data_IF_410093747655
#
_entry.id   IF_410093747655
#
_cell.length_a   1.000
_cell.length_b   1.000
_cell.length_c   1.000
_cell.angle_alpha   90.00
_cell.angle_beta   90.00
_cell.angle_gamma   90.00
#
_symmetry.space_group_name_H-M   'P 1'
#
loop_
_entity.id
_entity.type
_entity.pdbx_description
1 polymer ?
#
# COMPACT_ATOMS: atom_id res chain seq x y z
N UNK A 1 -19.47 12.41 -3.18
CA UNK A 1 -19.21 11.63 -1.63
C UNK A 1 -17.94 10.65 -2.07
N UNK A 2 -17.09 10.54 -0.94
CA UNK A 2 -16.66 9.17 -1.21
C UNK A 2 -16.48 8.07 -1.22
N UNK A 3 -16.87 7.70 -2.07
CA UNK A 3 -17.47 5.36 -2.04
C UNK A 3 -16.54 4.86 -0.82
N UNK A 4 -17.44 3.99 -0.22
CA UNK A 4 -16.41 3.62 0.64
C UNK A 4 -15.50 2.59 0.73
N UNK A 5 -14.16 2.60 1.69
CA UNK A 5 -12.78 2.10 1.00
C UNK A 5 -13.34 0.75 1.12
N UNK A 6 -12.77 -0.32 0.35
CA UNK A 6 -12.64 -1.43 0.47
C UNK A 6 -11.31 -2.09 1.04
N UNK A 7 -11.22 -3.18 1.58
CA UNK A 7 -9.89 -3.79 1.81
C UNK A 7 -10.48 -5.20 1.60
N UNK A 8 -9.50 -6.31 1.04
CA UNK A 8 -9.63 -7.75 0.95
C UNK A 8 -8.23 -8.12 1.32
N UNK A 9 -8.24 -9.46 1.77
CA UNK A 9 -7.36 -10.05 2.22
C UNK A 9 -7.46 -11.55 1.89
N UNK A 10 -6.76 -12.08 0.91
CA UNK A 10 -7.17 -13.62 0.73
C UNK A 10 -6.05 -14.10 1.53
N UNK A 11 -6.22 -15.43 2.60
CA UNK A 11 -5.22 -16.38 2.96
C UNK A 11 -5.60 -17.75 2.43
N UNK A 12 -4.39 -18.61 3.03
CA UNK A 12 -4.13 -19.44 1.92
C UNK A 12 -5.10 -20.87 2.00
N UNK A 13 -6.62 -20.63 2.31
CA UNK A 13 -7.89 -21.43 1.75
C UNK A 13 -8.70 -20.50 1.75
N UNK A 14 -10.06 -21.07 1.17
CA UNK A 14 -11.04 -20.88 1.15
C UNK A 14 -11.90 -20.15 2.36
N UNK A 15 -11.83 -20.72 3.60
CA UNK A 15 -12.23 -20.18 4.80
C UNK A 15 -11.44 -19.74 5.27
N UNK A 16 -10.29 -18.83 4.73
CA UNK A 16 -9.36 -18.07 5.43
C UNK A 16 -9.62 -16.35 4.88
N UNK A 17 -10.04 -15.88 5.60
CA UNK A 17 -10.12 -14.42 5.17
C UNK A 17 -10.47 -13.32 5.64
N UNK A 18 -10.02 -11.82 5.10
CA UNK A 18 -10.57 -10.62 5.41
C UNK A 18 -11.19 -10.32 4.38
N UNK A 19 -12.46 -9.06 4.93
CA UNK A 19 -13.15 -8.38 3.81
C UNK A 19 -13.97 -7.24 4.80
N UNK A 20 -13.03 -5.83 4.67
CA UNK A 20 -13.50 -4.66 5.45
C UNK A 20 -14.22 -3.92 3.86
N UNK A 21 -15.30 -3.59 4.61
CA UNK A 21 -15.55 -2.11 3.47
C UNK A 21 -16.44 -1.11 4.31
N UNK A 22 -15.78 0.08 4.40
CA UNK A 22 -16.14 1.40 4.77
C UNK A 22 -15.65 1.50 6.68
N UNK A 23 -16.66 1.35 7.16
CA UNK A 23 -15.96 1.48 8.83
C UNK A 23 -16.21 -0.14 9.63
N UNK A 24 -16.91 -1.28 8.63
CA UNK A 24 -17.08 -2.74 8.67
C UNK A 24 -16.47 -3.76 8.12
N UNK A 25 -15.79 -5.27 9.23
CA UNK A 25 -15.04 -5.61 8.21
C UNK A 25 -15.81 -7.46 8.85
N UNK A 26 -14.77 -8.09 7.99
CA UNK A 26 -15.44 -9.48 8.65
C UNK A 26 -13.94 -10.04 8.13
N UNK A 27 -13.90 -10.90 9.65
CA UNK A 27 -12.01 -11.69 9.62
C UNK A 27 -12.35 -13.04 9.51
N UNK A 28 -12.20 -14.16 9.26
CA UNK A 28 -12.88 -15.70 9.13
C UNK A 28 -11.67 -16.15 8.94
N UNK A 29 -10.91 -17.45 9.76
CA UNK A 29 -9.68 -18.72 9.70
C UNK A 29 -8.07 -17.64 9.61
N UNK A 30 -8.46 -16.17 9.89
CA UNK A 30 -7.17 -16.07 9.84
C UNK A 30 -5.68 -16.03 11.22
N UNK A 31 -4.91 -15.75 11.57
CA UNK A 31 -3.87 -16.02 12.63
C UNK A 31 -4.81 -15.60 13.59
N UNK A 32 -4.50 -15.82 14.91
CA UNK A 32 -5.43 -15.33 15.68
C UNK A 32 -4.63 -13.56 16.03
N UNK A 33 -3.46 -13.22 15.80
CA UNK A 33 -2.60 -11.96 15.58
C UNK A 33 -3.21 -11.17 14.97
N UNK A 34 -3.32 -11.81 13.91
CA UNK A 34 -4.79 -10.86 12.19
C UNK A 34 -5.49 -10.57 13.10
N UNK A 35 -6.43 -11.66 13.29
CA UNK A 35 -7.90 -11.49 14.20
C UNK A 35 -7.63 -10.38 15.23
N UNK A 36 -6.85 -10.50 16.18
CA UNK A 36 -7.22 -9.53 17.18
C UNK A 36 -6.82 -8.09 16.63
N UNK A 37 -5.87 -8.00 15.75
CA UNK A 37 -5.68 -6.70 15.06
C UNK A 37 -6.96 -6.23 14.65
N UNK A 38 -7.12 -6.81 13.53
CA UNK A 38 -8.94 -6.29 12.46
C UNK A 38 -9.83 -6.23 13.86
N UNK A 39 -9.75 -6.60 14.99
CA UNK A 39 -11.40 -6.21 15.74
C UNK A 39 -10.77 -4.98 16.73
N UNK A 40 -9.61 -4.88 17.02
CA UNK A 40 -9.35 -4.26 18.26
C UNK A 40 -9.27 -2.84 17.62
N UNK A 41 -7.81 -2.72 16.75
CA UNK A 41 -7.14 -1.34 16.26
C UNK A 41 -7.61 -1.02 14.47
N UNK A 42 -7.64 -2.29 13.53
CA UNK A 42 -8.04 -2.57 12.40
C UNK A 42 -8.87 -1.01 12.13
N UNK A 43 -8.84 0.12 11.65
CA UNK A 43 -9.57 1.24 10.61
C UNK A 43 -9.47 1.20 9.46
N UNK A 44 -10.41 0.26 8.70
CA UNK A 44 -10.98 0.04 7.22
C UNK A 44 -10.99 1.47 6.79
N UNK A 45 -11.37 1.84 6.96
CA UNK A 45 -11.78 3.65 6.18
C UNK A 45 -10.29 4.02 5.99
N UNK A 46 -9.73 3.84 7.19
CA UNK A 46 -8.06 4.17 7.08
C UNK A 46 -6.91 3.43 6.52
N UNK A 47 -7.23 2.28 6.44
CA UNK A 47 -6.15 0.63 6.33
C UNK A 47 -6.02 1.01 4.45
N UNK A 48 -4.83 1.58 4.08
CA UNK A 48 -4.72 1.62 2.37
C UNK A 48 -4.44 0.71 1.67
N UNK A 49 -3.96 -0.62 2.70
CA UNK A 49 -3.74 -1.97 2.12
C UNK A 49 -3.37 -2.58 3.14
N UNK A 50 -3.38 -3.94 3.01
CA UNK A 50 -2.94 -4.96 4.08
C UNK A 50 -2.64 -6.24 3.42
N UNK A 51 -0.94 -6.58 3.43
CA UNK A 51 -0.43 -8.33 2.96
C UNK A 51 -0.32 -8.90 4.10
N UNK A 52 -0.55 -9.82 3.99
CA UNK A 52 -0.44 -11.38 4.62
C UNK A 52 0.56 -12.48 3.98
N UNK A 53 0.96 -12.88 4.73
CA UNK A 53 2.23 -14.27 4.46
C UNK A 53 1.40 -15.24 3.83
N UNK A 54 1.60 -16.12 3.10
CA UNK A 54 0.95 -17.56 3.20
C UNK A 54 0.05 -18.55 4.26
N UNK A 55 1.23 -18.34 5.01
CA UNK A 55 1.08 -18.88 6.25
C UNK A 55 -0.16 -18.47 7.58
N UNK A 56 -0.47 -17.02 7.33
CA UNK A 56 -0.84 -16.47 7.74
C UNK A 56 -0.18 -15.61 8.69
N UNK A 57 1.17 -16.18 9.13
CA UNK A 57 1.71 -15.80 11.09
C UNK A 57 2.17 -14.39 10.63
N UNK A 58 2.45 -14.02 9.20
CA UNK A 58 3.28 -12.78 9.43
C UNK A 58 2.14 -11.59 8.34
N UNK A 59 2.05 -10.60 8.98
CA UNK A 59 0.98 -10.18 8.18
C UNK A 59 1.87 -7.97 8.54
N UNK A 60 1.30 -7.25 7.19
CA UNK A 60 1.45 -5.79 7.88
C UNK A 60 0.17 -5.20 7.30
N UNK A 61 0.30 -4.09 8.11
CA UNK A 61 -1.25 -3.21 7.32
C UNK A 61 -0.49 -1.62 7.56
N UNK A 62 -1.18 -0.91 6.89
CA UNK A 62 -0.84 0.64 7.07
C UNK A 62 -1.93 1.48 6.76
N UNK A 63 -2.34 2.15 8.09
CA UNK A 63 -2.95 2.79 7.94
C UNK A 63 -2.82 4.75 8.20
N UNK A 64 -3.26 5.07 6.63
CA UNK A 64 -3.18 6.49 5.88
C UNK A 64 -3.26 7.50 6.97
N UNK A 65 -4.16 7.53 8.08
CA UNK A 65 -4.50 8.80 9.25
C UNK A 65 -3.51 8.41 10.10
N UNK A 66 -2.47 7.50 10.64
CA UNK A 66 -1.86 7.90 11.57
C UNK A 66 -0.16 7.69 11.37
N UNK A 67 -0.32 7.47 9.70
CA UNK A 67 1.24 7.36 9.14
C UNK A 67 1.74 5.97 9.46
N UNK A 68 1.37 4.83 10.05
CA UNK A 68 1.67 3.92 11.23
C UNK A 68 1.75 2.86 9.98
N UNK A 69 2.31 1.54 10.19
CA UNK A 69 2.14 0.75 10.25
C UNK A 69 1.79 -0.43 11.21
N UNK A 70 0.92 -1.18 11.28
CA UNK A 70 0.57 -2.30 12.22
C UNK A 70 1.51 -3.56 11.87
N UNK A 71 2.05 -4.83 12.75
CA UNK A 71 2.20 -5.81 11.90
C UNK A 71 2.59 -6.46 13.14
N UNK A 72 2.51 -8.38 13.01
CA UNK A 72 2.59 -8.86 14.32
C UNK A 72 4.15 -9.27 14.74
N UNK A 73 4.38 -9.52 16.08
CA UNK A 73 5.57 -9.64 16.72
C UNK A 73 6.94 -10.27 16.18
N UNK A 74 6.03 -11.48 15.33
CA UNK A 74 7.24 -12.10 15.16
C UNK A 74 7.52 -12.43 13.32
N UNK A 75 7.49 -10.97 13.00
CA UNK A 75 7.78 -10.90 11.20
C UNK A 75 9.19 -10.02 11.64
N UNK A 76 9.28 -10.83 10.39
CA UNK A 76 11.26 -10.91 10.36
C UNK A 76 11.88 -9.32 10.15
N UNK A 77 13.29 -9.77 11.18
CA UNK A 77 13.28 -8.66 11.36
C UNK A 77 14.09 -7.35 10.45
N UNK A 78 14.42 -8.05 9.08
CA UNK A 78 14.94 -7.06 7.72
C UNK A 78 14.03 -6.09 7.57
N UNK A 79 12.39 -6.75 7.62
CA UNK A 79 11.46 -6.65 7.59
C UNK A 79 11.25 -5.64 8.24
N UNK A 80 10.98 -5.40 9.84
CA UNK A 80 11.02 -4.55 10.58
C UNK A 80 11.72 -3.38 10.78
N UNK A 81 13.27 -3.63 10.11
CA UNK A 81 13.99 -2.04 9.87
C UNK A 81 13.99 -1.38 8.83
N UNK A 82 13.02 -2.01 7.98
CA UNK A 82 12.79 -1.45 6.81
C UNK A 82 11.45 -0.41 6.87
N UNK A 83 10.48 -1.37 7.79
CA UNK A 83 9.38 -0.14 8.00
C UNK A 83 9.98 0.33 9.67
N UNK A 84 10.64 0.45 9.86
CA UNK A 84 10.79 1.44 10.73
C UNK A 84 12.04 2.60 10.34
N UNK A 85 12.84 2.26 9.56
CA UNK A 85 14.00 3.00 8.59
C UNK A 85 15.12 2.85 9.74
N UNK A 86 14.97 1.93 10.41
CA UNK A 86 16.50 1.53 11.00
C UNK A 86 17.27 0.89 10.60
N UNK A 87 18.55 0.88 11.31
CA UNK A 87 19.52 -0.01 11.00
C UNK A 87 20.30 -0.16 9.30
N UNK A 88 20.11 1.25 9.02
CA UNK A 88 20.41 1.85 7.44
C UNK A 88 19.79 1.88 6.41
N UNK A 89 18.35 0.94 6.75
CA UNK A 89 17.39 0.66 5.55
C UNK A 89 16.48 1.82 5.57
N UNK A 90 16.00 2.03 4.33
CA UNK A 90 15.04 3.15 4.03
C UNK A 90 13.75 2.89 4.06
N UNK A 91 13.52 4.10 4.92
CA UNK A 91 11.79 3.59 5.32
C UNK A 91 10.91 3.22 4.40
N UNK A 92 10.39 2.06 4.65
CA UNK A 92 9.11 1.48 3.63
C UNK A 92 7.81 1.99 3.90
N UNK A 93 7.33 2.35 2.51
CA UNK A 93 5.94 2.60 2.08
C UNK A 93 4.74 1.46 1.98
N UNK A 94 5.67 -0.20 1.34
CA UNK A 94 4.66 -0.74 1.24
C UNK A 94 5.44 -2.25 1.00
N UNK A 95 4.56 -3.03 1.78
CA UNK A 95 4.96 -4.53 1.82
C UNK A 95 4.21 -5.59 1.35
N UNK A 96 4.73 -6.72 0.63
CA UNK A 96 4.13 -7.91 0.06
C UNK A 96 4.98 -8.75 0.15
N UNK A 97 3.90 -9.92 0.43
CA UNK A 97 4.84 -11.63 1.01
C UNK A 97 4.13 -12.22 -0.70
N UNK A 98 5.19 -13.24 -0.68
CA UNK A 98 4.81 -14.19 -2.35
C UNK A 98 4.51 -15.38 -1.86
N UNK A 99 3.69 -16.54 -2.45
CA UNK A 99 3.62 -18.09 -2.51
C UNK A 99 4.86 -18.35 -2.15
N UNK A 100 5.52 -18.28 -1.04
CA UNK A 100 6.66 -19.31 -0.72
C UNK A 100 6.26 -19.55 0.94
N UNK A 101 7.34 -20.51 1.14
CA UNK A 101 6.82 -20.80 2.38
C UNK A 101 8.02 -20.50 3.39
N UNK A 102 8.80 -19.96 3.28
CA UNK A 102 9.73 -18.82 3.94
C UNK A 102 9.42 -17.75 4.34
N UNK A 103 9.09 -17.95 5.32
CA UNK A 103 8.51 -16.68 5.95
C UNK A 103 9.27 -15.25 6.13
N UNK A 104 10.45 -15.42 5.80
CA UNK A 104 11.84 -14.32 5.24
C UNK A 104 11.61 -13.68 3.92
N UNK A 105 10.54 -14.76 2.97
CA UNK A 105 10.37 -13.97 1.89
C UNK A 105 9.22 -12.53 1.32
N UNK A 106 10.12 -11.71 0.94
CA UNK A 106 9.03 -10.30 0.78
C UNK A 106 9.75 -9.19 -0.31
N UNK A 107 8.83 -8.65 -0.86
CA UNK A 107 9.06 -7.28 -1.81
C UNK A 107 8.82 -6.40 -0.70
N UNK A 108 9.23 -4.99 -0.68
CA UNK A 108 9.08 -3.82 -0.20
C UNK A 108 9.64 -2.67 -0.72
N UNK A 109 8.66 -1.54 -0.79
CA UNK A 109 8.81 -0.01 -1.43
C UNK A 109 9.64 0.81 -1.01
N UNK A 110 10.17 1.59 -0.79
CA UNK A 110 10.72 2.90 0.16
C UNK A 110 10.01 4.09 -0.06
N UNK A 111 9.60 4.73 0.80
CA UNK A 111 8.95 6.38 0.84
C UNK A 111 9.86 7.36 -0.31
N UNK A 112 11.13 6.79 -0.81
CA UNK A 112 11.75 7.35 -1.56
C UNK A 112 11.66 6.77 -3.28
N UNK A 113 11.87 7.23 -4.16
CA UNK A 113 11.56 6.54 -5.63
C UNK A 113 13.48 5.66 -5.71
N UNK A 114 13.08 4.49 -6.11
CA UNK A 114 14.22 3.98 -6.49
C UNK A 114 14.61 3.16 -5.09
N UNK A 115 14.04 3.09 -3.72
CA UNK A 115 14.61 2.71 -2.93
C UNK A 115 13.56 1.20 -2.37
N UNK A 116 13.58 0.14 -3.76
CA UNK A 116 12.47 -0.83 -3.44
C UNK A 116 14.07 -2.14 -2.33
N UNK A 117 13.75 -2.68 -2.00
CA UNK A 117 14.55 -3.98 -1.82
C UNK A 117 13.34 -5.54 -2.09
N UNK A 118 14.11 -6.54 -1.87
CA UNK A 118 12.98 -7.55 -2.22
C UNK A 118 14.18 -9.19 -1.85
N UNK A 119 13.79 -9.64 -0.79
CA UNK A 119 14.00 -11.43 -0.36
C UNK A 119 13.20 -12.00 -1.18
N UNK A 120 13.10 -12.89 -2.03
CA UNK A 120 12.13 -13.67 -2.93
C UNK A 120 12.77 -14.98 -3.50
N UNK A 121 11.92 -15.85 -4.20
CA UNK A 121 12.38 -17.12 -4.36
C UNK A 121 12.95 -17.04 -5.65
N UNK A 122 14.14 -18.33 -6.29
CA UNK A 122 15.12 -17.56 -6.91
C UNK A 122 14.26 -17.38 -8.25
N UNK A 123 13.54 -18.44 -8.71
CA UNK A 123 12.84 -18.36 -9.65
C UNK A 123 11.65 -17.09 -10.52
N UNK A 124 11.56 -16.25 -8.75
CA UNK A 124 10.29 -15.04 -9.14
C UNK A 124 12.18 -14.19 -9.05
N UNK A 125 12.82 -13.82 -8.94
CA UNK A 125 14.01 -13.04 -8.73
C UNK A 125 14.66 -12.85 -10.39
N UNK A 126 15.18 -14.45 -11.01
CA UNK A 126 14.77 -14.60 -12.89
C UNK A 126 13.83 -13.64 -13.42
N UNK A 127 12.77 -14.36 -12.60
CA UNK A 127 11.55 -13.39 -14.00
C UNK A 127 11.75 -12.03 -13.66
N UNK A 128 12.20 -11.15 -12.23
CA UNK A 128 11.82 -10.14 -11.95
C UNK A 128 13.24 -9.29 -12.92
N UNK A 129 14.09 -9.90 -12.61
CA UNK A 129 15.31 -9.37 -13.28
C UNK A 129 15.05 -9.48 -15.49
N UNK A 130 14.11 -10.48 -15.85
CA UNK A 130 13.82 -10.47 -17.07
C UNK A 130 12.98 -8.96 -17.84
N UNK A 131 11.86 -8.75 -16.47
CA UNK A 131 10.96 -7.66 -16.99
C UNK A 131 12.18 -6.46 -16.18
N UNK A 132 12.51 -6.30 -15.63
CA UNK A 132 13.58 -5.35 -15.01
C UNK A 132 14.45 -4.63 -16.19
N UNK A 133 14.99 -5.50 -17.35
CA UNK A 133 15.82 -5.23 -18.48
C UNK A 133 14.87 -4.69 -19.60
N UNK A 134 13.59 -4.70 -19.57
CA UNK A 134 12.68 -4.55 -20.82
C UNK A 134 12.02 -2.97 -20.17
N UNK A 135 12.05 -2.53 -19.43
CA UNK A 135 11.41 -1.35 -18.80
C UNK A 135 12.74 -0.41 -18.17
N UNK A 136 12.42 0.75 -19.12
CA UNK A 136 12.70 2.08 -18.77
C UNK A 136 12.65 2.79 -17.34
N UNK A 137 13.66 2.76 -16.46
CA UNK A 137 13.80 3.38 -15.49
C UNK A 137 12.96 2.49 -14.65
N UNK A 138 13.09 1.53 -14.32
CA UNK A 138 12.51 0.47 -13.43
C UNK A 138 12.40 0.72 -12.43
N UNK A 139 13.51 1.05 -11.58
CA UNK A 139 13.78 1.26 -10.52
C UNK A 139 13.05 2.49 -10.11
N UNK A 140 13.44 3.20 -10.84
CA UNK A 140 12.41 4.55 -10.20
C UNK A 140 10.71 4.95 -10.43
N UNK A 141 10.47 4.00 -10.96
CA UNK A 141 8.96 3.93 -11.77
C UNK A 141 7.86 2.83 -10.95
N UNK A 142 8.55 1.65 -10.19
CA UNK A 142 8.09 0.70 -9.40
C UNK A 142 7.46 1.27 -8.22
N UNK A 143 6.39 1.20 -7.88
CA UNK A 143 5.26 1.67 -6.62
C UNK A 143 5.00 0.36 -5.75
N UNK A 144 5.09 -0.96 -6.09
CA UNK A 144 5.06 -2.13 -5.45
C UNK A 144 4.97 -3.55 -6.26
N UNK A 145 4.82 -4.62 -5.43
CA UNK A 145 4.71 -5.76 -6.53
C UNK A 145 3.20 -6.98 -5.75
N UNK A 146 2.59 -7.29 -6.11
CA UNK A 146 1.54 -7.73 -5.13
C UNK A 146 2.12 -9.27 -6.03
N UNK A 147 1.27 -10.72 -4.60
CA UNK A 147 1.73 -12.05 -5.85
C UNK A 147 -0.14 -12.63 -5.62
N UNK A 148 0.35 -13.43 -6.54
CA UNK A 148 -0.56 -14.58 -6.15
C UNK A 148 0.05 -15.91 -6.00
N UNK A 149 -0.44 -16.96 -6.61
CA UNK A 149 -0.05 -18.35 -6.56
C UNK A 149 1.06 -18.59 -7.65
N UNK A 150 1.51 -19.52 -6.89
CA UNK A 150 2.99 -20.25 -7.98
C UNK A 150 3.94 -19.03 -7.74
N UNK A 151 4.06 -18.82 -9.42
CA UNK A 151 4.93 -17.26 -9.76
C UNK A 151 4.47 -16.29 -10.13
N UNK A 152 2.82 -16.38 -10.03
CA UNK A 152 2.42 -15.37 -10.28
C UNK A 152 2.41 -14.13 -9.49
N UNK A 153 2.95 -12.79 -10.55
CA UNK A 153 2.77 -11.60 -9.75
C UNK A 153 2.72 -10.63 -10.47
N UNK A 154 2.24 -9.51 -9.86
CA UNK A 154 1.98 -8.34 -10.79
C UNK A 154 3.10 -6.86 -10.36
N UNK A 155 3.64 -5.77 -11.42
CA UNK A 155 4.30 -5.18 -10.83
C UNK A 155 3.25 -3.90 -10.59
N UNK A 156 3.35 -2.84 -10.07
CA UNK A 156 2.49 -2.02 -9.87
C UNK A 156 2.97 -0.58 -10.53
N UNK A 157 3.39 0.11 -11.20
CA UNK A 157 4.38 1.38 -11.60
C UNK A 157 3.07 2.49 -11.59
N UNK A 158 3.69 4.11 -11.42
CA UNK A 158 2.54 4.95 -11.37
C UNK A 158 1.88 5.58 -12.62
N UNK A 159 2.20 4.89 -13.78
CA UNK A 159 1.76 4.84 -15.06
C UNK A 159 1.43 3.12 -15.51
N UNK A 160 0.92 2.89 -15.36
CA UNK A 160 0.52 1.15 -15.42
C UNK A 160 0.89 -0.03 -14.46
N UNK A 161 0.81 -1.40 -15.13
CA UNK A 161 1.60 -2.29 -14.16
C UNK A 161 1.93 -3.31 -15.45
N UNK A 162 2.84 -4.19 -14.57
CA UNK A 162 3.09 -5.46 -15.96
C UNK A 162 2.96 -6.53 -14.63
N UNK A 163 1.91 -7.60 -15.25
CA UNK A 163 1.58 -8.92 -14.32
C UNK A 163 2.54 -10.02 -15.93
N UNK A 164 3.07 -10.86 -14.47
CA UNK A 164 3.97 -12.14 -15.02
C UNK A 164 3.03 -13.22 -14.37
N UNK A 165 2.29 -13.95 -15.33
CA UNK A 165 1.84 -15.09 -14.85
C UNK A 165 2.26 -16.35 -14.67
N UNK A 166 2.20 -17.67 -13.77
CA UNK A 166 2.35 -18.55 -13.98
C UNK A 166 2.33 -19.67 -15.00
N UNK A 167 3.13 -19.67 -16.08
CA UNK A 167 2.48 -20.36 -17.60
C UNK A 167 2.02 -21.52 -16.97
N UNK A 168 1.89 -22.37 -15.74
CA UNK A 168 1.70 -23.82 -15.08
C UNK A 168 0.18 -23.63 -14.73
N UNK A 169 0.13 -22.45 -14.82
CA UNK A 169 -1.45 -22.03 -13.74
C UNK A 169 -2.21 -21.48 -14.92
N UNK A 170 -1.94 -20.92 -15.85
CA UNK A 170 -2.67 -19.56 -17.14
C UNK A 170 -2.44 -20.10 -18.52
N UNK A 171 -3.32 -21.34 -18.40
CA UNK A 171 -2.92 -21.96 -19.54
C UNK A 171 -4.47 -21.27 -20.57
N UNK A 172 -5.50 -21.09 -19.64
CA UNK A 172 -6.47 -20.71 -20.62
C UNK A 172 -6.92 -19.13 -20.78
N UNK A 173 -6.89 -18.80 -22.09
CA UNK A 173 -7.07 -17.48 -21.77
C UNK A 173 -8.61 -16.71 -21.68
N UNK A 174 -9.75 -16.97 -21.29
CA UNK A 174 -10.60 -17.28 -20.52
C UNK A 174 -10.88 -16.90 -18.73
N UNK A 175 -9.59 -17.30 -18.49
CA UNK A 175 -9.03 -16.88 -17.25
C UNK A 175 -9.50 -15.42 -16.61
N UNK A 176 -10.49 -15.51 -15.56
CA UNK A 176 -10.89 -14.57 -14.68
C UNK A 176 -10.35 -13.24 -14.73
N UNK A 177 -8.79 -13.54 -14.52
CA UNK A 177 -7.22 -12.63 -13.94
C UNK A 177 -7.30 -12.22 -15.08
N UNK A 178 -6.84 -12.96 -16.34
CA UNK A 178 -5.81 -12.55 -17.33
C UNK A 178 -7.18 -11.82 -18.37
N UNK A 179 -8.51 -11.68 -18.19
CA UNK A 179 -8.90 -11.36 -18.76
C UNK A 179 -9.46 -9.75 -18.30
N UNK A 180 -9.77 -9.62 -16.86
CA UNK A 180 -9.51 -8.23 -16.01
C UNK A 180 -7.95 -7.42 -16.61
N UNK A 181 -7.43 -8.18 -16.26
CA UNK A 181 -5.92 -7.25 -16.82
C UNK A 181 -5.52 -6.99 -17.98
N UNK A 182 -6.35 -8.00 -19.08
CA UNK A 182 -6.59 -7.43 -20.70
C UNK A 182 -7.13 -5.87 -20.89
N UNK A 183 -8.55 -6.09 -20.22
CA UNK A 183 -9.07 -4.67 -20.31
C UNK A 183 -9.09 -3.67 -19.73
N UNK A 184 -7.81 -3.54 -19.18
CA UNK A 184 -7.40 -2.42 -17.95
C UNK A 184 -5.96 -2.39 -18.58
N UNK A 185 -5.27 -2.67 -19.50
CA UNK A 185 -3.87 -2.92 -19.92
C UNK A 185 -3.40 -1.27 -20.10
N UNK A 186 -4.42 -0.41 -20.84
CA UNK A 186 -4.34 1.05 -21.43
C UNK A 186 -5.04 1.79 -20.35
N UNK A 187 -4.45 2.88 -19.76
CA UNK A 187 -4.26 4.13 -18.99
C UNK A 187 -4.74 3.62 -17.95
N UNK A 188 -4.76 2.47 -17.48
CA UNK A 188 -4.55 2.21 -15.90
C UNK A 188 -3.81 1.65 -15.10
N UNK A 189 -3.47 2.02 -13.75
CA UNK A 189 -2.22 1.58 -12.79
C UNK A 189 -3.34 0.73 -11.85
N UNK A 190 -2.60 -0.09 -11.29
CA UNK A 190 -3.28 -1.01 -10.16
C UNK A 190 -2.88 -0.53 -8.71
N UNK A 191 -3.63 -0.35 -7.41
CA UNK A 191 -3.42 0.38 -6.50
C UNK A 191 -3.54 -0.73 -5.41
N UNK A 192 -2.67 -0.17 -4.31
CA UNK A 192 -1.48 -0.95 -3.14
C UNK A 192 -2.39 -1.92 -2.52
N UNK A 193 -3.80 -1.70 -2.65
CA UNK A 193 -4.87 -2.08 -2.31
C UNK A 193 -5.42 -3.37 -2.61
N UNK A 194 -4.85 -3.70 -3.84
CA UNK A 194 -5.32 -4.82 -4.77
C UNK A 194 -4.81 -6.29 -4.33
N UNK A 195 -4.97 -7.15 -3.79
CA UNK A 195 -4.87 -8.85 -3.65
C UNK A 195 -4.87 -9.98 -4.93
N UNK A 196 -3.91 -10.76 -4.35
CA UNK A 196 -3.90 -12.08 -5.40
C UNK A 196 -4.42 -12.92 -4.58
N UNK A 197 -5.11 -14.44 -4.93
CA UNK A 197 -5.18 -15.25 -3.87
C UNK A 197 -4.26 -16.33 -4.04
N UNK A 198 -3.42 -16.82 -3.26
CA UNK A 198 -2.37 -18.14 -3.11
C UNK A 198 -2.68 -19.50 -4.07
N UNK A 199 -3.98 -19.98 -3.11
CA UNK A 199 -4.60 -20.95 -3.22
C UNK A 199 -5.45 -21.28 -4.80
N UNK A 200 -5.90 -20.14 -5.45
CA UNK A 200 -6.43 -20.28 -6.53
C UNK A 200 -6.27 -19.33 -7.38
N UNK A 201 -5.98 -19.43 -8.55
CA UNK A 201 -5.90 -17.88 -9.57
C UNK A 201 -6.72 -17.22 -10.28
N UNK A 202 -7.92 -17.94 -10.13
CA UNK A 202 -8.97 -17.66 -10.22
C UNK A 202 -9.72 -16.64 -9.51
N UNK A 203 -9.02 -16.38 -8.25
CA UNK A 203 -9.43 -15.66 -7.33
C UNK A 203 -8.83 -14.27 -7.26
N UNK A 204 -9.10 -13.34 -6.89
CA UNK A 204 -8.47 -12.02 -6.71
C UNK A 204 -9.20 -10.51 -6.35
N UNK A 205 -8.73 -9.82 -5.84
CA UNK A 205 -9.24 -8.78 -5.82
C UNK A 205 -8.13 -7.00 -6.23
N UNK A 206 -8.88 -6.47 -7.52
CA UNK A 206 -7.75 -5.78 -7.69
C UNK A 206 -8.37 -3.98 -7.59
N UNK A 207 -7.61 -3.49 -7.63
CA UNK A 207 -8.02 -1.51 -7.59
C UNK A 207 -7.51 -1.30 -9.01
N UNK A 208 -8.19 -0.95 -9.75
CA UNK A 208 -7.53 0.23 -10.98
C UNK A 208 -7.92 1.53 -10.99
N UNK A 209 -6.91 2.58 -11.19
CA UNK A 209 -7.20 3.97 -10.93
C UNK A 209 -6.25 4.46 -12.00
N UNK A 210 -6.94 5.47 -12.77
CA UNK A 210 -6.57 6.36 -14.01
C UNK A 210 -5.60 7.21 -13.08
N UNK A 211 -4.55 7.62 -13.87
CA UNK A 211 -3.51 8.44 -13.42
C UNK A 211 -3.92 9.74 -13.51
N UNK A 212 -3.59 10.86 -12.78
CA UNK A 212 -4.26 11.84 -12.60
C UNK A 212 -5.22 12.30 -12.15
N UNK A 213 -6.49 11.29 -12.08
CA UNK A 213 -8.12 11.69 -11.87
C UNK A 213 -8.19 10.70 -10.83
N UNK A 214 -9.22 11.12 -10.13
CA UNK A 214 -10.07 10.54 -9.13
C UNK A 214 -10.94 9.12 -8.86
N UNK A 215 -10.81 8.81 -10.31
CA UNK A 215 -11.24 7.78 -10.90
C UNK A 215 -10.92 6.31 -10.46
N UNK A 216 -11.40 5.47 -10.12
CA UNK A 216 -10.93 4.31 -9.58
C UNK A 216 -12.43 3.13 -9.99
N UNK A 217 -11.92 1.78 -10.24
CA UNK A 217 -12.73 0.96 -10.56
C UNK A 217 -11.96 -0.29 -10.00
N UNK A 218 -13.27 -1.19 -8.99
CA UNK A 218 -12.84 -2.51 -8.38
C UNK A 218 -13.82 -3.49 -9.25
N UNK A 219 -12.20 -4.73 -9.15
CA UNK A 219 -12.60 -5.67 -10.09
C UNK A 219 -12.22 -6.84 -9.17
N UNK A 220 -12.95 -8.02 -8.88
CA UNK A 220 -12.66 -8.98 -8.34
C UNK A 220 -13.54 -10.18 -8.51
N UNK A 221 -12.90 -11.61 -8.68
CA UNK A 221 -13.72 -12.52 -8.37
C UNK A 221 -13.44 -13.48 -7.26
N UNK A 222 -14.37 -13.89 -6.43
CA UNK A 222 -14.48 -14.17 -5.07
C UNK A 222 -15.33 -15.34 -5.08
N UNK A 223 -14.59 -16.49 -3.92
CA UNK A 223 -15.62 -17.64 -3.26
C UNK A 223 -16.65 -17.31 -2.58
N UNK A 224 -18.03 -17.75 -3.52
CA UNK A 224 -18.96 -17.45 -3.14
C UNK A 224 -19.62 -16.46 -1.71
N UNK A 225 -18.96 -17.53 -0.86
CA UNK A 225 -18.92 -16.98 0.87
C UNK A 225 -18.49 -15.81 0.77
N UNK A 226 -17.19 -15.24 0.28
CA UNK A 226 -16.55 -14.12 0.37
C UNK A 226 -17.93 -13.43 -0.30
N UNK A 227 -18.13 -13.09 -1.42
CA UNK A 227 -18.75 -12.56 -2.41
C UNK A 227 -20.05 -11.83 -1.62
N UNK A 228 -20.60 -13.05 -1.20
CA UNK A 228 -21.84 -12.66 -0.43
C UNK A 228 -21.49 -11.49 1.25
N UNK A 229 -20.23 -11.92 1.67
CA UNK A 229 -19.77 -11.09 2.63
C UNK A 229 -19.63 -9.62 2.27
N UNK A 230 -19.00 -9.53 1.14
CA UNK A 230 -18.57 -8.12 0.17
C UNK A 230 -19.94 -7.59 0.37
N UNK A 231 -21.09 -8.19 -0.53
CA UNK A 231 -22.17 -7.98 -0.59
C UNK A 231 -22.89 -7.11 0.72
N UNK A 232 -22.86 -7.96 1.67
CA UNK A 232 -23.82 -7.22 2.66
C UNK A 232 -22.97 -6.43 3.66
N UNK A 233 -21.90 -5.87 3.58
CA UNK A 233 -21.33 -4.97 3.82
C UNK A 233 -20.99 -3.71 3.08
N UNK A 234 -21.07 -3.65 1.54
CA UNK A 234 -21.65 -2.99 0.99
C UNK A 234 -23.35 -2.27 1.27
N UNK A 235 -24.04 -3.27 1.13
CA UNK A 235 -25.48 -2.98 1.72
C UNK A 235 -25.47 -2.47 2.80
N UNK A 236 -24.57 -2.71 4.12
CA UNK A 236 -24.66 -1.91 5.40
C UNK A 236 -24.22 -0.56 4.86
N UNK A 237 -23.10 -0.48 4.02
CA UNK A 237 -22.05 1.03 4.18
C UNK A 237 -23.09 1.69 3.69
N UNK A 238 -24.47 1.32 2.74
CA UNK A 238 -24.99 2.00 2.42
C UNK A 238 -26.48 2.62 3.50
N UNK A 239 -26.37 2.18 4.52
CA UNK A 239 -26.99 2.96 5.51
C UNK A 239 -27.07 4.04 5.57
N UNK A 240 -27.84 4.85 5.85
CA UNK A 240 -27.74 6.38 6.36
C UNK A 240 -26.84 7.00 7.36
N UNK A 241 -27.12 5.81 8.43
CA UNK A 241 -26.11 5.71 9.63
C UNK A 241 -24.75 6.18 9.17
N UNK A 242 -24.44 4.51 8.78
CA UNK A 242 -22.81 4.34 8.62
C UNK A 242 -22.29 5.24 7.46
N UNK A 243 -23.81 5.97 6.71
CA UNK A 243 -23.17 7.19 5.57
C UNK A 243 -22.80 8.13 6.50
N UNK A 244 -23.74 8.44 7.31
CA UNK A 244 -22.98 9.46 8.27
C UNK A 244 -21.91 9.81 9.17
N UNK A 245 -21.64 8.32 9.49
CA UNK A 245 -20.43 7.82 10.76
C UNK A 245 -19.27 7.89 9.58
N UNK A 246 -19.13 7.52 8.26
CA UNK A 246 -18.28 7.43 7.28
C UNK A 246 -18.01 9.45 7.40
N UNK A 247 -19.09 9.92 7.17
CA UNK A 247 -18.61 11.13 6.40
C UNK A 247 -18.36 11.89 7.70
N UNK A 248 -18.64 12.01 8.77
CA UNK A 248 -17.80 12.52 10.42
C UNK A 248 -16.45 11.88 10.31
N UNK A 249 -16.22 10.69 10.08
CA UNK A 249 -14.95 10.31 10.26
C UNK A 249 -14.17 10.90 8.62
N UNK A 250 -14.29 10.94 7.54
CA UNK A 250 -13.55 11.84 6.84
C UNK A 250 -13.36 13.14 7.18
N UNK A 251 -14.39 13.89 7.57
CA UNK A 251 -14.06 15.36 7.90
C UNK A 251 -12.55 15.21 9.19
N UNK A 252 -13.30 14.42 9.99
CA UNK A 252 -12.31 14.58 11.31
C UNK A 252 -10.61 14.53 10.78
N UNK A 253 -10.51 13.53 9.65
CA UNK A 253 -9.13 12.78 9.09
C UNK A 253 -8.81 14.34 8.43
N UNK A 254 -9.73 14.76 7.33
CA UNK A 254 -9.26 16.09 6.57
C UNK A 254 -8.99 17.11 7.49
N UNK A 255 -9.54 17.17 8.63
CA UNK A 255 -8.62 18.45 9.80
C UNK A 255 -7.45 17.70 10.32
N UNK A 256 -7.53 16.31 10.27
CA UNK A 256 -5.84 15.98 11.22
C UNK A 256 -5.25 16.43 9.86
N UNK A 257 -5.22 16.00 8.76
CA UNK A 257 -4.49 15.93 7.38
C UNK A 257 -3.84 17.88 7.65
N UNK A 258 -4.90 18.42 6.99
CA UNK A 258 -4.32 19.79 7.51
C UNK A 258 -3.70 20.31 8.51
N UNK A 259 -3.60 20.08 9.82
CA UNK A 259 -3.63 20.15 10.99
C UNK A 259 -1.64 19.89 10.58
N UNK A 260 -1.49 18.04 10.10
CA UNK A 260 -0.35 18.12 9.51
C UNK A 260 0.43 18.72 8.24
N UNK A 261 -0.23 19.20 7.31
CA UNK A 261 -0.04 20.28 6.77
C UNK A 261 0.86 21.85 6.20
N UNK A 262 0.02 21.97 7.82
CA UNK A 262 0.15 23.16 8.26
C UNK A 262 1.31 23.14 9.38
N UNK A 263 1.19 22.24 10.30
CA UNK A 263 2.55 21.84 11.09
C UNK A 263 3.98 21.54 10.37
N UNK A 264 4.08 20.94 9.12
CA UNK A 264 5.21 20.52 7.81
C UNK A 264 5.52 21.70 7.28
N UNK A 265 4.55 22.69 6.86
CA UNK A 265 4.75 24.36 6.14
C UNK A 265 5.64 25.12 7.47
N UNK A 266 4.77 24.76 8.65
CA UNK A 266 5.46 25.80 9.56
C UNK A 266 6.94 25.22 10.09
N UNK A 267 7.08 23.95 10.04
CA UNK A 267 8.58 23.45 10.24
C UNK A 267 9.58 24.03 9.25
N UNK A 268 8.98 23.82 7.92
CA UNK A 268 9.97 24.02 6.55
C UNK A 268 9.87 25.49 6.56
N UNK A 269 9.09 26.22 6.69
CA UNK A 269 9.30 28.10 6.87
C UNK A 269 10.75 28.25 8.20
N UNK A 270 10.33 27.61 9.31
CA UNK A 270 11.02 27.86 10.64
C UNK A 270 12.79 27.48 9.82
N UNK A 271 12.87 25.89 9.13
CA UNK A 271 13.79 25.65 8.80
C UNK A 271 14.79 26.61 7.65
N UNK A 272 14.18 26.86 6.71
CA UNK A 272 14.04 27.83 5.85
C UNK A 272 14.59 29.35 6.31
N UNK A 273 14.34 29.85 7.13
CA UNK A 273 14.47 30.97 8.24
C UNK A 273 15.71 30.97 9.08
N UNK A 274 16.04 29.78 10.14
CA UNK A 274 16.99 29.40 10.64
C UNK A 274 18.26 29.55 9.24
N UNK A 275 18.47 28.52 7.98
CA UNK A 275 18.94 28.20 7.14
C UNK A 275 19.66 29.65 6.63
N UNK A 276 18.32 30.56 6.61
CA UNK A 276 18.65 31.89 5.94
C UNK A 276 19.65 32.62 6.84
N UNK A 277 19.02 33.12 8.13
CA UNK A 277 20.03 33.51 9.42
C UNK A 277 20.90 32.89 9.86
N UNK A 278 21.15 31.01 9.62
CA UNK A 278 22.70 30.88 9.94
C UNK A 278 23.51 31.15 8.44
N UNK A 279 23.13 31.41 7.34
CA UNK A 279 24.10 31.85 5.97
C UNK A 279 23.86 33.05 5.97
N UNK A 280 22.92 34.16 6.59
CA UNK A 280 23.95 35.63 6.87
C UNK A 280 24.59 35.77 7.87
N UNK A 281 24.50 34.85 9.06
CA UNK A 281 26.06 34.86 9.95
C UNK A 281 27.09 34.67 9.39
N UNK A 282 27.02 33.52 8.78
CA UNK A 282 28.38 33.26 7.93
C UNK A 282 28.84 34.08 6.51
N UNK A 283 27.89 34.66 6.70
CA UNK A 283 28.42 35.94 5.51
C UNK A 283 29.06 37.15 6.00
N UNK A 284 28.21 37.60 7.35
CA UNK A 284 28.69 37.96 8.56
C UNK A 284 30.39 38.09 8.69
N UNK A 285 30.26 36.71 9.05
CA UNK A 285 31.85 35.87 9.69
C UNK A 285 33.01 36.09 8.96
N UNK A 286 32.27 35.82 7.55
CA UNK A 286 33.80 35.83 6.71
C UNK A 286 34.37 37.00 6.17
N UNK A 287 33.01 38.06 6.18
CA UNK A 287 33.22 39.77 5.90
C UNK A 287 33.53 40.41 7.05
N UNK A 288 34.12 40.10 8.19
CA UNK A 288 34.51 40.66 9.61
C UNK A 288 33.62 42.30 9.52
N UNK A 289 32.36 42.33 9.00
CA UNK A 289 31.37 43.48 8.73
C UNK A 289 29.98 43.31 9.92
N UNK A 290 29.46 44.02 10.79
CA UNK A 290 28.40 44.51 11.19
C UNK A 290 27.21 44.57 9.70
N UNK A 291 26.81 43.11 9.66
CA UNK A 291 25.65 43.46 8.99
C UNK A 291 24.34 44.21 9.51
N UNK A 292 24.33 45.75 9.32
CA UNK A 292 23.24 46.91 9.94
C UNK A 292 21.77 46.12 8.83
N UNK A 293 20.84 45.66 9.02
CA UNK A 293 19.75 46.06 9.28
C UNK A 293 19.35 46.98 8.91
N UNK A 294 18.89 47.35 7.52
CA UNK A 294 18.41 48.59 6.98
C UNK A 294 16.69 48.67 7.23
N UNK A 295 15.86 49.15 8.13
CA UNK A 295 14.72 49.06 8.10
C UNK A 295 14.26 49.82 7.02
N UNK A 296 12.90 49.41 5.63
CA UNK A 296 12.36 49.34 5.08
C UNK A 296 11.25 50.08 5.55
N UNK A 297 11.38 51.67 5.59
CA UNK A 297 10.14 52.37 5.78
C UNK A 297 10.07 52.97 4.64
N UNK A 298 9.00 52.88 4.28
CA UNK A 298 7.85 53.95 3.35
C UNK A 298 7.48 52.45 1.92
#
# INVERSE_FOLDING_TARGET
>A
MSDPHTVIVLGSSPESYFIGHGRRHYVENMSESFTNHAKDTLNVSMTTWASVSKDLETWVTYDVATDKFHFNGSIHQDIRDHLSGTNGKSLTDFVAFPDSDDPGCYFSNGKSQGAWNAFLDQKIIDKLNEVKAGIDDFDQGIKGMIFGKGKTFILMFHAGFVAELDDEEFTDEEHPLIKVLRDHSEGWCIERGSTLCFYDSKYFFLKFKKPGTSQTMMHWNLPIGMAEKLQDLQETAKQPEELMAIMESDQMWMKLAQSRMNMQLNMSTMMAQQMHRGGLAMLAAVTGGTVVEKPYYS
#
